data_IF_558324347073
#
_entry.id   IF_558324347073
#
_cell.length_a   1.000
_cell.length_b   1.000
_cell.length_c   1.000
_cell.angle_alpha   90.00
_cell.angle_beta   90.00
_cell.angle_gamma   90.00
#
_symmetry.space_group_name_H-M   'P 1'
#
loop_
_entity.id
_entity.type
_entity.pdbx_description
1 polymer ?
#
# COMPACT_ATOMS: atom_id res chain seq x y z
N UNK A 1 -11.11 26.44 -37.23
CA UNK A 1 -10.19 27.60 -36.74
C UNK A 1 -11.46 27.78 -34.99
N UNK A 2 -10.83 26.94 -34.36
CA UNK A 2 -11.37 27.17 -32.67
C UNK A 2 -10.37 27.35 -31.83
N UNK A 3 -10.13 28.49 -30.80
CA UNK A 3 -8.73 28.56 -30.29
C UNK A 3 -9.51 28.04 -28.79
N UNK A 4 -8.91 27.45 -28.17
CA UNK A 4 -9.03 26.92 -27.05
C UNK A 4 -8.00 27.45 -26.08
N UNK A 5 -8.36 27.83 -25.03
CA UNK A 5 -8.04 29.27 -24.14
C UNK A 5 -7.45 28.45 -22.99
N UNK A 6 -6.23 28.00 -22.76
CA UNK A 6 -5.56 27.59 -21.12
C UNK A 6 -5.37 28.58 -20.29
N UNK A 7 -6.32 28.20 -19.28
CA UNK A 7 -6.39 29.33 -18.27
C UNK A 7 -4.94 28.62 -17.32
N UNK A 8 -3.44 29.44 -17.10
CA UNK A 8 -2.43 29.57 -16.17
C UNK A 8 -2.47 29.83 -14.83
N UNK A 9 -3.09 29.12 -13.97
CA UNK A 9 -2.86 29.50 -12.89
C UNK A 9 -1.65 29.92 -11.84
N UNK A 10 -0.88 31.15 -11.86
CA UNK A 10 0.29 31.22 -11.13
C UNK A 10 0.43 31.41 -9.95
N UNK A 11 0.66 29.89 -8.73
CA UNK A 11 0.20 30.29 -7.81
C UNK A 11 1.96 30.45 -7.12
N UNK A 12 2.25 31.25 -6.40
CA UNK A 12 2.93 31.90 -5.33
C UNK A 12 3.43 30.63 -4.37
N UNK A 13 4.83 30.38 -4.90
CA UNK A 13 5.72 29.25 -3.67
C UNK A 13 5.66 29.88 -2.36
N UNK A 14 5.45 29.67 -0.93
CA UNK A 14 5.41 29.85 0.09
C UNK A 14 6.58 28.69 0.47
N UNK A 15 7.72 28.52 0.63
CA UNK A 15 8.26 27.63 1.69
C UNK A 15 7.87 27.91 2.98
N UNK A 16 7.06 26.34 3.24
CA UNK A 16 6.71 26.16 4.67
C UNK A 16 8.39 25.13 5.03
N UNK A 17 8.91 25.88 6.22
CA UNK A 17 9.50 24.79 6.50
C UNK A 17 9.80 22.90 7.07
N UNK A 18 10.41 22.63 6.53
CA UNK A 18 10.33 20.46 6.76
C UNK A 18 11.21 20.40 7.99
N UNK A 19 9.69 19.77 9.04
CA UNK A 19 10.13 19.68 10.36
C UNK A 19 11.21 18.23 9.92
N UNK A 20 12.14 18.13 10.97
CA UNK A 20 13.19 16.44 10.85
C UNK A 20 12.05 16.11 12.05
N UNK A 21 12.17 15.51 11.59
CA UNK A 21 11.59 14.22 12.39
C UNK A 21 12.52 13.10 13.19
N UNK A 22 13.06 13.36 14.09
CA UNK A 22 14.22 12.61 14.94
C UNK A 22 13.40 11.99 15.97
N UNK A 23 12.39 10.92 15.83
CA UNK A 23 12.35 9.69 17.17
C UNK A 23 13.05 9.47 17.67
N UNK A 24 12.87 9.97 18.81
CA UNK A 24 13.27 9.51 20.59
C UNK A 24 11.71 9.16 21.11
N UNK A 25 11.88 7.87 21.16
CA UNK A 25 10.84 7.27 22.37
C UNK A 25 11.62 6.42 23.12
N UNK A 26 11.60 6.70 24.51
CA UNK A 26 12.25 6.71 26.00
C UNK A 26 11.52 5.17 25.66
N UNK A 27 12.12 4.69 26.19
CA UNK A 27 11.92 2.82 26.47
C UNK A 27 11.99 2.90 28.08
N UNK A 28 11.38 2.81 28.50
CA UNK A 28 11.11 2.12 29.46
C UNK A 28 11.26 0.68 29.60
N UNK A 29 11.90 -0.12 30.00
CA UNK A 29 11.99 -1.87 30.27
C UNK A 29 13.15 -1.59 31.78
N UNK A 30 12.63 -1.72 32.39
CA UNK A 30 13.33 -2.05 34.06
C UNK A 30 13.66 -3.50 34.01
N UNK A 31 15.00 -3.55 33.91
CA UNK A 31 15.74 -5.20 34.07
C UNK A 31 15.01 -6.49 35.04
N UNK A 32 15.07 -7.48 35.04
CA UNK A 32 15.30 -8.80 35.84
C UNK A 32 15.62 -9.76 35.08
N UNK A 33 17.13 -10.18 35.37
CA UNK A 33 17.85 -11.23 36.00
C UNK A 33 17.35 -12.82 35.25
N UNK A 34 18.96 -12.98 34.98
CA UNK A 34 19.68 -14.67 34.94
C UNK A 34 18.38 -15.61 35.55
N UNK A 35 18.52 -16.93 34.57
CA UNK A 35 19.33 -18.24 35.53
C UNK A 35 19.56 -19.29 35.01
N UNK A 36 20.48 -19.63 34.56
CA UNK A 36 21.00 -21.27 34.04
C UNK A 36 20.42 -22.40 34.33
N UNK A 37 20.42 -23.31 33.67
CA UNK A 37 21.01 -24.87 34.01
C UNK A 37 20.90 -25.62 33.07
N UNK A 38 21.84 -27.18 33.07
CA UNK A 38 22.18 -27.05 32.15
C UNK A 38 21.67 -28.91 32.20
N UNK A 39 21.98 -29.63 30.65
CA UNK A 39 21.78 -31.29 30.46
C UNK A 39 20.91 -31.85 31.09
N UNK A 40 21.49 -33.45 30.12
CA UNK A 40 21.75 -33.92 29.48
C UNK A 40 21.22 -35.06 28.19
N UNK A 41 21.74 -35.53 27.06
CA UNK A 41 22.12 -36.85 26.29
C UNK A 41 20.94 -37.33 25.62
N UNK A 42 21.32 -38.46 24.62
CA UNK A 42 20.33 -39.26 24.02
C UNK A 42 20.09 -39.39 22.46
N UNK A 43 21.18 -40.64 21.98
CA UNK A 43 21.15 -41.54 20.68
C UNK A 43 20.53 -41.35 19.54
N UNK A 44 21.27 -41.43 18.54
CA UNK A 44 21.18 -42.20 17.39
C UNK A 44 21.62 -43.33 17.46
N UNK A 45 20.58 -44.42 16.62
CA UNK A 45 20.95 -44.51 14.91
C UNK A 45 19.92 -45.13 13.98
N UNK A 46 19.99 -45.64 12.64
CA UNK A 46 21.08 -45.46 11.92
C UNK A 46 20.56 -45.48 10.13
N UNK A 47 21.41 -44.81 9.43
CA UNK A 47 21.67 -44.52 8.00
C UNK A 47 21.45 -45.48 7.27
N UNK A 48 20.43 -45.33 6.99
CA UNK A 48 19.81 -46.48 5.43
C UNK A 48 20.63 -46.02 4.19
N UNK A 49 21.74 -46.23 3.58
CA UNK A 49 22.15 -45.70 2.08
C UNK A 49 21.32 -46.51 0.69
N UNK A 50 20.56 -46.23 -0.38
CA UNK A 50 20.95 -46.69 -1.53
C UNK A 50 20.16 -45.45 -2.64
N UNK A 51 20.90 -45.35 -4.03
CA UNK A 51 21.03 -44.52 -4.57
C UNK A 51 19.60 -44.35 -5.46
N UNK A 52 18.68 -43.41 -5.83
CA UNK A 52 18.17 -43.20 -6.83
C UNK A 52 17.89 -41.55 -7.51
N UNK A 53 18.73 -41.69 -8.87
CA UNK A 53 18.08 -40.74 -9.65
C UNK A 53 18.11 -39.22 -9.31
N UNK A 54 19.13 -38.30 -10.14
CA UNK A 54 18.69 -36.99 -9.95
C UNK A 54 17.79 -36.41 -11.03
N UNK A 55 16.39 -36.26 -10.55
CA UNK A 55 15.80 -35.10 -11.49
C UNK A 55 15.46 -33.86 -9.58
N UNK A 56 15.88 -32.92 -10.09
CA UNK A 56 15.75 -31.18 -9.40
C UNK A 56 14.14 -31.49 -9.81
N UNK A 57 13.00 -31.94 -9.34
CA UNK A 57 11.78 -31.22 -9.33
C UNK A 57 11.62 -29.81 -8.49
N UNK A 58 11.73 -28.76 -9.31
CA UNK A 58 11.66 -27.82 -8.85
C UNK A 58 9.80 -27.59 -8.20
N UNK A 59 9.45 -28.42 -7.54
CA UNK A 59 8.13 -27.78 -6.97
C UNK A 59 8.04 -27.89 -5.19
N UNK A 60 8.32 -26.55 -5.26
CA UNK A 60 8.12 -26.43 -3.68
C UNK A 60 6.87 -25.02 -3.48
N UNK A 61 5.52 -25.50 -3.54
CA UNK A 61 4.97 -24.10 -3.27
C UNK A 61 5.14 -23.46 -1.58
N UNK A 62 5.51 -22.10 -1.83
CA UNK A 62 6.19 -21.60 -0.80
C UNK A 62 5.55 -21.52 0.12
N UNK A 63 5.67 -22.39 1.00
CA UNK A 63 4.61 -22.08 2.42
C UNK A 63 4.67 -21.22 3.49
N UNK A 64 3.81 -20.24 3.78
CA UNK A 64 3.63 -19.82 4.72
C UNK A 64 4.86 -18.64 5.30
N UNK A 65 5.85 -17.76 4.41
CA UNK A 65 6.69 -17.31 4.96
C UNK A 65 6.34 -15.97 5.38
N UNK A 66 6.50 -15.30 6.63
CA UNK A 66 6.47 -14.11 7.22
C UNK A 66 7.46 -12.63 6.38
N UNK A 67 6.83 -11.84 5.91
CA UNK A 67 7.89 -10.74 5.52
C UNK A 67 9.10 -11.05 6.67
N UNK A 68 10.14 -10.40 5.35
CA UNK A 68 11.43 -9.96 5.89
C UNK A 68 11.20 -8.94 7.07
N UNK A 69 11.72 -8.51 8.42
CA UNK A 69 12.21 -7.57 9.10
C UNK A 69 13.08 -7.16 8.71
N UNK A 70 13.02 -5.58 8.45
CA UNK A 70 14.23 -4.58 8.23
C UNK A 70 14.94 -4.12 9.15
N UNK A 71 16.20 -4.49 9.37
CA UNK A 71 17.46 -4.21 10.10
C UNK A 71 18.24 -3.48 10.10
N UNK A 72 18.48 -3.00 9.09
CA UNK A 72 19.29 -1.82 8.25
C UNK A 72 18.82 -1.28 6.92
N UNK A 73 19.92 -0.29 6.36
CA UNK A 73 20.31 0.79 6.98
C UNK A 73 19.23 1.60 8.15
N UNK A 74 19.38 2.06 9.01
CA UNK A 74 18.81 3.15 10.05
C UNK A 74 18.00 4.07 9.02
N UNK A 75 16.93 4.24 8.79
CA UNK A 75 16.74 5.47 8.19
C UNK A 75 16.33 7.14 8.91
N UNK A 76 16.75 8.03 8.09
CA UNK A 76 16.49 9.37 9.11
C UNK A 76 15.74 10.14 8.02
N UNK A 77 14.90 10.27 7.56
CA UNK A 77 13.92 10.95 6.65
C UNK A 77 13.47 11.84 6.89
N UNK A 78 13.15 12.41 6.16
CA UNK A 78 12.75 14.12 5.65
C UNK A 78 11.05 13.86 5.55
N UNK A 79 10.20 13.98 6.59
CA UNK A 79 8.95 13.70 5.71
C UNK A 79 7.74 15.08 5.84
N UNK A 80 6.96 14.69 4.90
CA UNK A 80 5.92 16.07 4.83
C UNK A 80 4.50 15.56 5.14
N UNK A 81 4.53 14.26 5.53
CA UNK A 81 3.12 13.84 6.71
C UNK A 81 3.62 13.79 7.80
N UNK A 82 2.47 14.58 8.87
CA UNK A 82 2.65 14.41 10.51
C UNK A 82 2.13 13.33 11.12
N UNK A 83 2.70 12.83 11.88
CA UNK A 83 3.09 11.30 12.53
C UNK A 83 2.97 11.56 14.21
N UNK A 84 2.89 12.74 14.52
CA UNK A 84 3.29 12.90 15.82
C UNK A 84 1.35 12.78 17.02
N UNK A 85 1.84 12.00 17.96
CA UNK A 85 1.28 10.93 18.16
C UNK A 85 0.26 10.09 17.97
N UNK A 86 0.55 9.97 16.67
CA UNK A 86 -0.47 8.93 16.19
C UNK A 86 0.53 7.26 16.53
N UNK A 87 -0.57 6.58 17.15
CA UNK A 87 -0.40 4.87 16.69
C UNK A 87 0.31 4.40 15.92
N UNK A 88 1.16 3.52 15.89
CA UNK A 88 1.85 2.92 14.86
C UNK A 88 1.13 1.17 15.16
N UNK A 89 1.37 0.56 14.10
CA UNK A 89 1.52 -0.90 14.56
C UNK A 89 2.87 -1.23 15.46
N UNK A 90 1.98 -2.44 16.43
CA UNK A 90 3.26 -2.11 17.41
C UNK A 90 4.24 -3.46 17.02
N UNK A 91 3.79 -3.87 16.18
CA UNK A 91 4.73 -5.08 15.38
C UNK A 91 5.73 -4.80 14.39
N UNK A 92 5.67 -2.95 14.16
CA UNK A 92 6.76 -2.54 13.68
C UNK A 92 8.13 -1.95 14.69
N UNK A 93 9.10 -2.47 13.91
CA UNK A 93 10.47 -1.60 15.17
C UNK A 93 10.18 -0.40 14.06
N UNK A 94 11.05 0.46 15.41
CA UNK A 94 11.15 1.86 14.95
C UNK A 94 12.18 1.85 13.64
N UNK A 95 12.88 0.79 12.81
CA UNK A 95 13.97 1.30 11.90
C UNK A 95 12.44 1.13 10.43
N UNK A 96 11.45 0.11 10.89
CA UNK A 96 10.51 -0.05 10.08
C UNK A 96 9.70 0.86 9.80
N UNK A 97 9.40 1.46 11.06
CA UNK A 97 8.18 2.59 10.62
C UNK A 97 8.91 3.80 10.06
N UNK A 98 10.24 4.36 10.00
CA UNK A 98 10.80 4.62 9.14
C UNK A 98 10.38 4.24 7.63
N UNK A 99 10.84 2.81 7.25
CA UNK A 99 11.09 2.67 5.98
C UNK A 99 9.38 2.77 5.14
N UNK A 100 8.19 2.29 6.48
CA UNK A 100 7.39 2.46 5.93
C UNK A 100 6.72 4.38 5.92
N UNK A 101 7.27 4.97 6.56
CA UNK A 101 7.08 6.44 6.65
C UNK A 101 7.70 7.14 5.29
N UNK A 102 8.93 6.29 5.07
CA UNK A 102 9.35 6.98 3.39
C UNK A 102 8.35 6.33 2.35
N UNK A 103 7.94 4.99 2.53
CA UNK A 103 7.30 4.65 1.42
C UNK A 103 5.94 5.60 1.01
N UNK A 104 5.24 5.45 2.16
CA UNK A 104 4.10 6.29 2.48
C UNK A 104 4.35 8.41 2.14
N UNK A 105 5.39 9.00 1.70
CA UNK A 105 5.50 9.93 1.97
C UNK A 105 5.86 9.86 -0.06
N UNK A 106 6.55 8.70 0.08
CA UNK A 106 7.46 9.08 -1.55
C UNK A 106 5.95 8.42 -2.71
N UNK A 107 5.09 7.40 -2.71
CA UNK A 107 4.23 6.77 -2.79
C UNK A 107 2.91 8.08 -2.92
N UNK A 108 2.57 8.55 -1.43
CA UNK A 108 1.48 9.66 -1.45
C UNK A 108 1.30 10.59 -1.87
N UNK A 109 3.04 11.09 -2.17
CA UNK A 109 2.90 12.49 -2.67
C UNK A 109 2.97 12.47 -4.11
N UNK A 110 2.44 11.45 -5.25
CA UNK A 110 1.84 11.18 -6.46
C UNK A 110 0.13 11.36 -6.56
N UNK A 111 0.03 11.40 -5.37
CA UNK A 111 -1.63 11.18 -5.12
C UNK A 111 -2.19 12.60 -5.11
N UNK A 112 -1.25 13.65 -4.47
CA UNK A 112 -1.89 14.66 -4.26
C UNK A 112 -0.80 15.45 -2.61
N UNK A 113 -1.13 16.71 -3.05
CA UNK A 113 -0.65 17.92 -2.37
C UNK A 113 -0.58 18.37 -0.79
N UNK A 114 -1.83 17.21 -0.23
CA UNK A 114 -2.89 17.79 1.29
C UNK A 114 -2.62 16.31 2.15
N UNK A 115 -1.03 15.40 1.93
CA UNK A 115 -0.84 14.10 2.56
C UNK A 115 -1.96 13.49 2.92
N UNK A 116 -2.21 13.14 4.29
CA UNK A 116 -3.65 12.47 4.87
C UNK A 116 -5.06 12.90 4.49
N UNK A 117 -5.20 14.36 4.06
CA UNK A 117 -6.34 14.99 3.27
C UNK A 117 -6.37 14.76 1.91
N UNK A 118 -5.68 14.25 1.39
CA UNK A 118 -5.72 14.38 -0.06
C UNK A 118 -7.33 13.63 -0.29
N UNK A 119 -7.93 14.07 -1.04
CA UNK A 119 -9.36 14.20 -1.33
C UNK A 119 -10.06 13.93 -2.83
N UNK A 120 -10.51 12.89 -3.61
CA UNK A 120 -11.12 13.00 -4.90
C UNK A 120 -11.56 12.51 -5.05
N UNK A 121 -12.57 13.45 -5.89
CA UNK A 121 -14.17 13.12 -6.22
C UNK A 121 -14.42 12.34 -7.04
N UNK A 122 -15.86 12.06 -7.47
CA UNK A 122 -16.34 10.78 -8.54
C UNK A 122 -15.84 10.53 -10.21
N UNK A 123 -14.35 11.26 -10.12
CA UNK A 123 -14.30 11.53 -11.91
C UNK A 123 -14.59 9.84 -12.61
N UNK A 124 -14.03 9.15 -12.44
CA UNK A 124 -14.10 8.01 -12.54
C UNK A 124 -15.16 6.74 -12.21
N UNK A 125 -15.66 7.15 -11.24
CA UNK A 125 -17.38 5.87 -11.08
C UNK A 125 -16.53 5.23 -9.54
N UNK A 126 -15.55 5.91 -9.23
CA UNK A 126 -15.04 5.21 -7.78
C UNK A 126 -15.88 5.55 -6.29
N UNK A 127 -16.72 6.62 -6.45
CA UNK A 127 -17.13 7.45 -5.49
C UNK A 127 -16.28 8.48 -5.03
N UNK A 128 -15.55 8.78 -3.87
CA UNK A 128 -14.91 9.19 -3.02
C UNK A 128 -13.70 8.41 -3.14
N UNK A 129 -12.49 9.10 -3.10
CA UNK A 129 -11.21 8.50 -2.70
C UNK A 129 -10.56 8.89 -1.52
N UNK A 130 -10.36 8.85 -0.39
CA UNK A 130 -9.58 9.63 0.65
C UNK A 130 -7.98 9.05 1.13
N UNK A 131 -7.71 9.49 1.63
CA UNK A 131 -6.38 9.63 2.26
C UNK A 131 -5.11 9.07 1.28
N UNK A 132 -3.95 9.09 1.63
CA UNK A 132 -2.38 8.81 0.72
C UNK A 132 -2.61 7.90 0.14
N UNK A 133 -3.39 6.78 0.83
CA UNK A 133 -3.09 5.48 -0.63
C UNK A 133 -4.44 5.65 -0.98
N UNK A 134 -5.45 6.77 -1.30
CA UNK A 134 -6.14 6.95 -2.22
C UNK A 134 -7.44 5.49 -2.00
N UNK A 135 -7.73 4.92 -0.79
CA UNK A 135 -8.80 3.97 -0.61
C UNK A 135 -9.61 4.87 -1.28
N UNK A 136 -10.58 4.08 -1.80
CA UNK A 136 -12.21 4.13 -2.12
C UNK A 136 -12.99 3.32 -2.26
N UNK A 137 -14.60 4.06 -2.19
CA UNK A 137 -15.67 2.81 -2.18
C UNK A 137 -15.73 2.47 -3.04
N UNK A 138 -15.39 2.56 -4.78
CA UNK A 138 -16.15 1.81 -5.86
C UNK A 138 -15.20 0.38 -5.83
N UNK A 139 -14.04 0.31 -5.39
CA UNK A 139 -13.26 -0.88 -4.70
C UNK A 139 -13.21 -1.21 -3.11
N UNK A 140 -14.17 -0.80 -2.33
CA UNK A 140 -14.43 -1.55 -1.28
C UNK A 140 -13.31 -1.43 0.16
N UNK A 141 -12.55 -0.81 -1.01
CA UNK A 141 -11.17 -0.65 0.23
C UNK A 141 -10.98 0.83 0.99
N UNK A 142 -12.00 1.79 0.70
CA UNK A 142 -12.55 2.36 2.01
C UNK A 142 -13.55 2.28 3.15
N UNK A 143 -14.35 1.67 3.36
CA UNK A 143 -15.22 1.09 3.68
C UNK A 143 -14.87 0.29 5.00
N UNK A 144 -13.77 -0.66 5.26
CA UNK A 144 -12.97 -1.35 6.52
C UNK A 144 -12.70 -0.38 7.39
N UNK A 145 -12.15 0.55 6.90
CA UNK A 145 -11.53 2.00 7.57
C UNK A 145 -12.21 2.92 8.20
N UNK A 146 -13.59 2.95 7.08
CA UNK A 146 -14.64 4.12 7.61
C UNK A 146 -15.34 3.14 9.09
N UNK A 147 -15.68 2.15 9.02
CA UNK A 147 -16.25 1.03 9.91
C UNK A 147 -15.42 1.62 11.53
N UNK A 148 -13.93 1.03 11.02
CA UNK A 148 -12.63 1.44 12.13
C UNK A 148 -13.35 2.80 12.62
N UNK A 149 -13.09 3.86 11.87
CA UNK A 149 -13.25 5.23 12.10
C UNK A 149 -14.58 5.54 13.06
N UNK A 150 -15.77 4.61 12.76
CA UNK A 150 -16.78 4.82 13.19
C UNK A 150 -16.80 4.41 14.58
N UNK A 151 -16.44 3.18 14.61
CA UNK A 151 -16.04 2.46 16.05
C UNK A 151 -15.20 3.71 17.49
N UNK A 152 -14.32 4.16 16.48
CA UNK A 152 -13.79 4.89 17.30
C UNK A 152 -14.82 6.39 17.89
N UNK A 153 -14.85 6.73 16.88
CA UNK A 153 -16.26 7.78 17.05
C UNK A 153 -17.11 7.41 17.97
N UNK A 154 -17.74 6.42 18.23
CA UNK A 154 -18.52 5.42 19.06
C UNK A 154 -18.00 5.87 20.67
N UNK A 155 -16.64 5.79 20.52
CA UNK A 155 -15.75 5.90 21.64
C UNK A 155 -15.26 7.18 22.34
N UNK A 156 -15.70 8.21 21.35
CA UNK A 156 -14.87 9.88 21.88
C UNK A 156 -14.03 9.73 21.41
N UNK A 157 -13.11 8.74 20.78
CA UNK A 157 -11.77 8.82 20.20
C UNK A 157 -11.83 10.11 18.68
N UNK A 158 -12.66 9.58 18.00
CA UNK A 158 -12.42 11.01 16.63
C UNK A 158 -14.07 11.74 16.78
N UNK A 159 -13.64 12.69 16.63
CA UNK A 159 -14.65 13.88 16.68
C UNK A 159 -15.39 14.07 15.42
N UNK A 160 -17.10 13.84 15.68
CA UNK A 160 -17.77 13.72 14.30
C UNK A 160 -19.09 14.07 14.36
N UNK A 161 -19.73 15.19 13.89
CA UNK A 161 -21.29 15.25 14.30
C UNK A 161 -21.83 14.60 13.82
N UNK A 162 -23.09 14.38 14.69
CA UNK A 162 -23.76 13.17 14.32
C UNK A 162 -24.63 13.49 13.50
N UNK A 163 -24.91 13.84 12.44
CA UNK A 163 -25.59 13.92 11.28
C UNK A 163 -24.28 12.91 10.24
N UNK A 164 -23.33 13.45 10.28
CA UNK A 164 -22.17 12.59 9.63
C UNK A 164 -21.98 11.85 9.65
N UNK A 165 -22.12 11.06 11.21
CA UNK A 165 -21.71 10.07 11.93
C UNK A 165 -22.76 8.77 11.71
N UNK A 166 -24.40 9.12 11.75
CA UNK A 166 -25.40 8.67 11.13
C UNK A 166 -25.62 8.27 9.75
N UNK A 167 -24.88 8.90 8.93
CA UNK A 167 -24.98 9.01 7.26
C UNK A 167 -23.93 7.85 6.61
N UNK A 168 -22.79 7.71 7.11
CA UNK A 168 -21.69 6.73 7.66
C UNK A 168 -22.13 5.47 8.01
N UNK A 169 -22.65 5.29 9.10
CA UNK A 169 -23.30 4.14 9.66
C UNK A 169 -24.50 3.40 9.13
N UNK A 170 -25.67 4.28 8.60
CA UNK A 170 -26.58 4.20 7.32
C UNK A 170 -25.23 3.45 5.93
N UNK A 171 -24.40 3.84 5.30
CA UNK A 171 -23.77 3.57 4.17
C UNK A 171 -22.98 2.00 4.79
N UNK A 172 -22.10 2.37 5.72
CA UNK A 172 -21.91 1.12 6.23
C UNK A 172 -22.60 0.27 6.41
N UNK A 173 -23.56 -0.04 7.05
CA UNK A 173 -24.30 -0.79 7.71
C UNK A 173 -25.34 -1.22 6.44
N UNK A 174 -24.91 -0.73 5.45
CA UNK A 174 -25.77 -1.38 4.11
C UNK A 174 -24.86 -1.89 3.29
N UNK A 175 -23.82 -1.84 2.96
CA UNK A 175 -22.50 -2.29 2.32
C UNK A 175 -22.34 -4.05 3.09
N UNK A 176 -22.36 -4.09 4.79
CA UNK A 176 -21.84 -5.15 5.35
C UNK A 176 -23.28 -6.06 5.42
N UNK A 177 -24.52 -5.51 5.07
CA UNK A 177 -25.59 -6.36 4.67
C UNK A 177 -25.43 -7.18 3.56
N UNK A 178 -25.09 -6.27 2.02
CA UNK A 178 -24.99 -6.51 0.75
C UNK A 178 -24.19 -7.90 0.77
N UNK A 179 -22.92 -7.93 1.52
CA UNK A 179 -21.33 -8.43 2.11
C UNK A 179 -22.19 -9.63 2.36
N UNK A 180 -22.96 -9.90 3.88
CA UNK A 180 -23.60 -11.01 4.28
C UNK A 180 -24.71 -11.57 2.88
N UNK A 181 -25.40 -11.27 2.01
CA UNK A 181 -26.18 -11.52 1.33
C UNK A 181 -25.36 -12.22 -0.06
N UNK A 182 -24.09 -11.68 -0.54
CA UNK A 182 -23.37 -12.13 -1.36
C UNK A 182 -22.71 -13.33 -0.95
N UNK A 183 -22.06 -13.39 0.33
CA UNK A 183 -21.50 -14.80 0.70
C UNK A 183 -22.17 -16.28 0.19
N UNK A 184 -23.61 -15.44 0.97
CA UNK A 184 -24.66 -16.67 0.83
C UNK A 184 -25.30 -17.64 -0.28
N UNK A 185 -24.78 -16.70 -1.26
CA UNK A 185 -25.16 -16.93 -2.62
C UNK A 185 -23.69 -17.61 -3.04
N UNK A 186 -23.40 -19.15 -3.38
CA UNK A 186 -22.59 -19.79 -4.24
C UNK A 186 -23.14 -19.92 -5.43
N UNK A 187 -22.71 -18.36 -6.04
CA UNK A 187 -22.45 -18.58 -7.54
C UNK A 187 -21.04 -18.38 -7.60
N UNK A 188 -21.56 -20.09 -8.37
CA UNK A 188 -19.86 -20.40 -8.97
C UNK A 188 -20.33 -20.07 -10.71
N UNK A 189 -20.66 -18.50 -10.87
CA UNK A 189 -20.24 -17.86 -12.05
C UNK A 189 -18.87 -16.66 -11.97
N UNK A 190 -17.70 -17.33 -11.99
CA UNK A 190 -16.59 -16.82 -12.31
C UNK A 190 -16.64 -15.69 -13.31
N UNK A 191 -16.87 -14.54 -13.53
CA UNK A 191 -17.18 -13.40 -13.91
C UNK A 191 -15.74 -13.65 -15.26
N UNK A 192 -14.66 -13.70 -15.04
CA UNK A 192 -13.45 -13.88 -15.76
C UNK A 192 -13.06 -14.85 -16.18
N UNK A 193 -13.35 -14.84 -17.76
CA UNK A 193 -12.92 -15.53 -18.97
C UNK A 193 -11.55 -15.69 -18.08
N UNK A 194 -10.78 -16.83 -18.19
CA UNK A 194 -9.92 -17.54 -18.00
C UNK A 194 -8.00 -17.26 -18.44
N UNK A 195 -8.28 -16.16 -18.59
CA UNK A 195 -6.99 -15.35 -18.99
C UNK A 195 -5.91 -14.67 -17.54
N UNK A 196 -7.48 -14.25 -16.65
CA UNK A 196 -7.00 -13.38 -15.38
C UNK A 196 -6.05 -14.65 -14.24
N UNK A 197 -6.48 -15.51 -14.29
CA UNK A 197 -6.43 -16.67 -13.30
C UNK A 197 -4.68 -17.25 -13.51
N UNK A 198 -3.53 -16.50 -13.03
CA UNK A 198 -2.43 -16.96 -12.74
C UNK A 198 -2.02 -15.74 -11.69
N UNK A 199 -2.78 -15.06 -10.67
CA UNK A 199 -2.08 -14.22 -9.42
C UNK A 199 -0.89 -14.92 -9.10
N UNK A 200 -0.19 -13.95 -8.73
CA UNK A 200 1.01 -14.48 -7.88
C UNK A 200 0.73 -15.19 -6.26
N UNK A 201 1.44 -16.61 -5.91
CA UNK A 201 1.88 -16.75 -5.02
C UNK A 201 1.41 -15.89 -3.69
N UNK A 202 2.40 -15.16 -3.77
CA UNK A 202 2.61 -14.00 -2.94
C UNK A 202 1.31 -12.92 -2.63
N UNK A 203 0.27 -12.70 -3.74
CA UNK A 203 -1.34 -12.37 -3.53
C UNK A 203 -2.06 -13.14 -2.99
N UNK A 204 -1.53 -14.33 -2.80
CA UNK A 204 -2.27 -15.67 -2.41
C UNK A 204 -2.18 -15.71 -0.96
N UNK A 205 -1.23 -15.28 -0.60
CA UNK A 205 -0.60 -15.66 1.02
C UNK A 205 -0.78 -14.30 1.94
N UNK A 206 -1.64 -13.32 1.17
CA UNK A 206 -1.22 -12.32 2.26
C UNK A 206 -2.49 -11.96 3.38
N UNK A 207 -2.63 -12.73 4.39
CA UNK A 207 -3.51 -13.26 5.37
C UNK A 207 -2.44 -13.11 7.02
N UNK A 208 -1.38 -12.27 6.78
CA UNK A 208 -0.58 -12.06 7.54
C UNK A 208 -1.14 -10.82 8.32
N UNK A 209 -2.29 -9.76 8.29
CA UNK A 209 -2.90 -9.17 9.49
C UNK A 209 -4.52 -9.75 9.43
N UNK A 210 -4.96 -10.74 10.20
CA UNK A 210 -6.42 -10.88 10.14
C UNK A 210 -7.36 -9.72 10.93
N UNK A 211 -7.44 -8.47 10.01
CA UNK A 211 -9.07 -7.63 10.20
C UNK A 211 -9.14 -7.01 8.96
N UNK A 212 -7.91 -6.65 8.28
CA UNK A 212 -8.04 -5.91 6.61
C UNK A 212 -8.33 -7.08 5.38
N UNK A 213 -8.15 -8.03 5.40
CA UNK A 213 -7.54 -8.93 4.46
C UNK A 213 -8.93 -9.47 3.79
N UNK A 214 -9.83 -9.54 4.11
CA UNK A 214 -10.90 -11.25 3.61
C UNK A 214 -12.06 -10.04 2.71
N UNK A 215 -11.72 -8.75 3.07
CA UNK A 215 -12.51 -7.71 2.24
C UNK A 215 -11.82 -6.88 1.01
N UNK A 216 -10.76 -7.43 0.43
CA UNK A 216 -10.29 -7.56 -0.90
C UNK A 216 -10.11 -8.44 -2.07
N UNK A 217 -11.55 -9.10 -1.96
CA UNK A 217 -11.89 -10.27 -2.90
C UNK A 217 -12.09 -9.69 -4.33
N UNK A 218 -11.17 -10.03 -4.58
CA UNK A 218 -11.19 -10.52 -5.99
C UNK A 218 -12.35 -10.21 -7.08
N UNK A 219 -12.36 -9.27 -7.50
CA UNK A 219 -12.94 -8.67 -9.02
C UNK A 219 -14.62 -8.76 -9.17
N UNK A 220 -14.92 -9.62 -8.22
CA UNK A 220 -16.73 -9.59 -7.67
C UNK A 220 -17.25 -8.27 -6.94
N UNK A 221 -16.57 -7.13 -6.76
CA UNK A 221 -16.85 -6.36 -5.70
C UNK A 221 -17.49 -5.45 -6.75
N UNK A 222 -17.95 -5.57 -7.92
CA UNK A 222 -18.66 -3.74 -8.38
C UNK A 222 -19.66 -4.24 -8.34
N UNK A 223 -20.74 -5.01 -7.63
CA UNK A 223 -21.89 -4.78 -7.49
C UNK A 223 -22.19 -3.91 -6.07
N UNK A 224 -21.61 -4.55 -4.80
CA UNK A 224 -21.63 -5.00 -3.70
C UNK A 224 -21.45 -3.32 -3.32
N UNK A 225 -20.17 -2.95 -3.72
CA UNK A 225 -19.70 -1.08 -3.75
C UNK A 225 -20.58 -0.08 -4.19
N UNK A 226 -21.24 -0.64 -5.40
CA UNK A 226 -22.39 0.37 -5.99
C UNK A 226 -23.41 1.50 -5.19
N UNK A 227 -23.88 0.59 -4.03
CA UNK A 227 -24.42 1.25 -3.03
C UNK A 227 -23.73 2.61 -2.53
N UNK A 228 -22.27 2.35 -2.14
CA UNK A 228 -21.87 2.80 -0.96
C UNK A 228 -21.18 4.34 -1.96
N UNK A 229 -20.93 4.22 -3.45
CA UNK A 229 -20.75 4.85 -4.59
C UNK A 229 -22.08 5.58 -5.04
N UNK A 230 -23.16 5.25 -4.88
CA UNK A 230 -24.77 6.09 -5.10
C UNK A 230 -25.12 6.70 -3.41
N UNK A 231 -24.23 6.72 -2.67
CA UNK A 231 -24.68 7.26 -1.44
C UNK A 231 -23.71 8.52 -1.61
N UNK A 232 -21.92 7.70 -1.65
CA UNK A 232 -21.41 9.36 -1.82
C UNK A 232 -22.17 10.15 -3.11
N UNK A 233 -22.60 9.94 -3.86
CA UNK A 233 -23.44 11.14 -5.27
C UNK A 233 -24.37 11.71 -4.85
N UNK A 234 -25.11 11.36 -4.25
CA UNK A 234 -26.06 11.86 -2.96
C UNK A 234 -25.85 12.84 -2.08
N UNK A 235 -25.03 12.19 -0.85
CA UNK A 235 -25.30 13.00 0.18
C UNK A 235 -23.49 13.44 0.12
N UNK A 236 -22.59 13.15 -0.12
CA UNK A 236 -21.01 14.26 -0.25
C UNK A 236 -20.81 15.12 -1.47
N UNK A 237 -21.35 15.05 -2.22
CA UNK A 237 -21.36 15.37 -3.76
C UNK A 237 -22.48 16.14 -3.87
N UNK A 238 -22.24 17.38 -5.33
CA UNK A 238 -23.25 17.99 -5.91
C UNK A 238 -22.55 18.00 -7.57
N UNK A 239 -23.36 18.00 -8.45
CA UNK A 239 -22.70 18.13 -9.99
C UNK A 239 -22.73 16.97 -10.39
N UNK A 240 -23.10 15.62 -9.97
CA UNK A 240 -23.06 14.59 -10.44
C UNK A 240 -21.81 13.80 -9.79
N UNK A 241 -21.25 14.11 -9.00
CA UNK A 241 -19.66 13.74 -8.44
C UNK A 241 -18.75 14.62 -8.67
N UNK A 242 -18.98 15.72 -9.02
CA UNK A 242 -17.74 16.75 -9.60
C UNK A 242 -17.26 17.46 -8.53
N UNK A 243 -18.36 18.18 -7.34
CA UNK A 243 -18.01 19.12 -6.40
C UNK A 243 -18.29 18.25 -5.30
N UNK A 244 -17.42 18.63 -4.07
CA UNK A 244 -17.64 18.33 -2.48
C UNK A 244 -18.59 18.87 -2.08
N UNK A 245 -19.95 18.79 -1.48
CA UNK A 245 -19.88 20.00 -0.58
C UNK A 245 -19.42 20.18 0.38
N UNK A 246 -19.62 21.63 0.54
CA UNK A 246 -18.46 22.04 1.49
C UNK A 246 -18.26 21.97 3.23
N UNK A 247 -19.58 21.23 3.89
CA UNK A 247 -19.41 20.99 4.85
C UNK A 247 -19.00 18.97 4.87
N UNK A 248 -19.62 18.45 3.77
CA UNK A 248 -18.94 17.27 4.10
C UNK A 248 -17.52 17.28 3.64
N UNK A 249 -17.04 17.93 2.70
CA UNK A 249 -15.10 18.15 2.26
C UNK A 249 -14.73 18.80 3.31
N UNK A 250 -14.95 19.24 4.93
CA UNK A 250 -14.12 19.79 5.79
C UNK A 250 -14.40 19.04 6.45
N UNK A 251 -15.24 18.27 7.14
CA UNK A 251 -15.37 16.87 7.42
C UNK A 251 -14.93 15.54 7.20
N UNK A 252 -14.96 15.51 6.13
CA UNK A 252 -13.68 14.14 5.47
C UNK A 252 -12.05 14.70 6.00
N UNK A 253 -11.81 16.15 5.83
CA UNK A 253 -10.37 16.66 5.76
C UNK A 253 -10.10 16.66 7.28
N UNK A 254 -10.94 16.68 8.28
CA UNK A 254 -10.73 16.60 9.63
C UNK A 254 -10.62 15.79 9.78
N UNK A 255 -11.85 14.53 9.77
CA UNK A 255 -11.09 13.08 10.00
C UNK A 255 -9.93 12.38 9.27
N UNK A 256 -9.78 13.14 7.84
CA UNK A 256 -8.35 12.10 7.64
C UNK A 256 -6.97 12.74 8.61
N UNK A 257 -7.20 14.05 8.92
CA UNK A 257 -5.92 14.19 9.71
C UNK A 257 -6.14 13.79 11.39
N UNK A 258 -7.35 13.41 11.56
CA UNK A 258 -7.12 12.61 13.34
C UNK A 258 -6.33 11.51 13.11
N UNK A 259 -5.67 11.82 14.32
CA UNK A 259 -4.35 10.92 14.74
C UNK A 259 -4.88 9.51 14.65
N UNK A 260 -6.01 9.29 15.14
CA UNK A 260 -6.38 7.58 15.48
C UNK A 260 -6.65 7.54 13.81
N UNK A 261 -7.99 8.11 12.93
CA UNK A 261 -7.85 7.56 11.79
C UNK A 261 -6.53 7.48 10.66
N UNK A 262 -5.62 8.43 11.08
CA UNK A 262 -4.46 7.98 10.43
C UNK A 262 -3.75 6.54 11.16
N UNK A 263 -3.49 6.27 12.28
CA UNK A 263 -3.26 5.47 13.12
C UNK A 263 -3.83 3.97 12.14
N UNK A 264 -5.13 4.30 11.63
CA UNK A 264 -6.36 3.50 11.32
C UNK A 264 -5.28 3.08 9.82
N UNK A 265 -4.93 4.01 8.74
CA UNK A 265 -4.40 4.48 7.68
C UNK A 265 -3.02 3.23 8.24
N UNK A 266 -2.14 3.57 8.85
CA UNK A 266 -1.17 3.07 8.85
C UNK A 266 -1.18 1.57 9.35
N UNK A 267 -2.40 1.09 10.07
CA UNK A 267 -2.56 -0.39 9.86
C UNK A 267 -2.79 -1.18 8.79
N UNK A 268 -3.78 -0.56 8.40
CA UNK A 268 -3.75 -1.17 6.59
C UNK A 268 -2.93 -0.76 5.73
N UNK A 269 -1.57 -0.01 6.04
CA UNK A 269 -0.22 0.40 5.08
C UNK A 269 0.62 -0.79 5.65
N UNK A 270 0.05 -1.43 6.66
CA UNK A 270 0.93 -2.32 7.09
C UNK A 270 1.13 -3.71 6.20
N UNK A 271 -0.10 -4.38 5.54
CA UNK A 271 -0.09 -5.41 4.53
C UNK A 271 0.50 -5.29 3.18
N UNK A 272 0.50 -3.81 2.80
CA UNK A 272 0.93 -3.43 1.50
C UNK A 272 2.53 -3.49 1.83
N UNK A 273 2.85 -3.06 3.18
CA UNK A 273 4.39 -2.52 3.21
C UNK A 273 4.46 -4.30 3.46
N UNK A 274 4.20 -5.22 3.93
CA UNK A 274 4.70 -6.76 4.02
C UNK A 274 4.69 -6.94 2.81
N UNK A 275 3.91 -7.24 2.05
CA UNK A 275 3.37 -7.71 0.39
C UNK A 275 4.67 -7.16 -0.13
N UNK A 276 4.78 -5.67 -0.35
CA UNK A 276 6.14 -5.06 -0.76
C UNK A 276 7.60 -5.50 -0.76
N UNK A 277 7.15 -6.39 0.90
CA UNK A 277 8.83 -6.67 1.12
C UNK A 277 8.94 -8.51 0.62
N UNK A 278 7.62 -8.89 0.25
CA UNK A 278 7.93 -10.24 -0.29
C UNK A 278 7.97 -10.38 -1.80
N UNK A 279 7.91 -9.36 -2.22
CA UNK A 279 8.05 -9.25 -3.58
C UNK A 279 9.45 -8.55 -3.90
N UNK A 280 10.11 -7.63 -3.32
CA UNK A 280 11.41 -7.41 -3.17
C UNK A 280 12.13 -8.41 -2.73
N UNK A 281 12.36 -9.70 -1.82
CA UNK A 281 12.77 -10.78 -1.89
C UNK A 281 12.27 -11.66 -2.65
N UNK A 282 11.18 -11.74 -4.17
CA UNK A 282 11.07 -12.63 -4.98
C UNK A 282 11.88 -11.94 -6.27
N UNK A 283 12.40 -10.69 -5.92
CA UNK A 283 12.55 -10.04 -6.87
C UNK A 283 14.25 -10.20 -7.06
N UNK A 284 14.83 -10.75 -5.50
CA UNK A 284 16.22 -10.47 -5.12
C UNK A 284 16.90 -9.33 -5.45
N UNK A 285 15.97 -8.27 -5.01
CA UNK A 285 15.99 -6.84 -4.90
C UNK A 285 17.37 -6.60 -3.75
N UNK A 286 17.65 -4.92 -3.92
CA UNK A 286 18.59 -5.26 -2.22
C UNK A 286 18.42 -3.59 -1.97
N UNK A 287 18.27 -2.55 -2.95
CA UNK A 287 18.64 -1.42 -2.10
C UNK A 287 16.95 -0.38 -1.86
N UNK A 288 17.67 0.47 -1.29
CA UNK A 288 16.02 1.39 -0.72
C UNK A 288 14.95 1.29 -2.21
N UNK A 289 15.55 1.98 -3.09
CA UNK A 289 14.84 2.75 -4.14
C UNK A 289 13.74 1.18 -4.57
N UNK A 290 14.37 0.00 -4.29
CA UNK A 290 13.94 -1.14 -5.05
C UNK A 290 12.60 -1.50 -4.17
N UNK A 291 12.88 -1.27 -3.03
CA UNK A 291 11.66 -1.51 -2.01
C UNK A 291 10.88 -0.32 -2.11
N UNK A 292 11.02 1.10 -2.40
CA UNK A 292 9.93 1.95 -2.48
C UNK A 292 9.43 1.48 -4.15
N UNK A 293 9.96 1.33 -5.12
CA UNK A 293 9.27 1.00 -6.22
C UNK A 293 8.20 -0.93 -6.24
N UNK A 294 8.65 -1.48 -5.47
CA UNK A 294 7.26 -2.59 -4.73
C UNK A 294 6.53 -2.04 -4.02
N UNK A 295 6.31 -1.10 -3.50
CA UNK A 295 5.70 -0.57 -2.24
C UNK A 295 4.85 0.16 -2.91
N UNK A 296 5.35 1.03 -3.90
CA UNK A 296 4.41 1.52 -5.27
C UNK A 296 3.25 1.17 -6.29
N UNK A 297 4.14 -0.22 -6.53
CA UNK A 297 3.95 -1.42 -7.58
C UNK A 297 2.29 -1.93 -6.56
N UNK A 298 2.57 -2.23 -5.47
CA UNK A 298 1.56 -3.02 -4.55
C UNK A 298 0.15 -1.82 -4.13
N UNK A 299 0.68 -1.13 -4.04
CA UNK A 299 -0.43 0.30 -3.65
C UNK A 299 -0.83 0.35 -5.31
N UNK A 300 -0.32 0.78 -6.07
CA UNK A 300 -1.51 1.00 -7.51
C UNK A 300 -1.93 0.09 -8.17
N UNK A 301 -1.24 -1.16 -7.93
CA UNK A 301 -2.44 -2.51 -8.48
C UNK A 301 -2.06 -3.29 -8.10
N UNK A 302 -2.02 -3.20 -6.36
CA UNK A 302 -2.20 -5.09 -5.59
C UNK A 302 -1.13 -5.92 -5.99
N UNK A 303 0.01 -5.37 -6.82
CA UNK A 303 1.18 -6.89 -6.80
C UNK A 303 1.50 -7.04 -8.19
N UNK A 304 1.72 -8.48 -8.65
CA UNK A 304 2.06 -8.67 -9.97
C UNK A 304 1.67 -10.32 -10.16
N UNK A 305 1.32 -10.61 -11.61
CA UNK A 305 1.06 -11.57 -12.16
C UNK A 305 2.35 -12.69 -11.96
N UNK A 306 2.26 -13.87 -12.12
CA UNK A 306 3.03 -14.86 -11.84
C UNK A 306 3.87 -15.06 -12.99
N UNK A 307 3.26 -14.68 -14.40
CA UNK A 307 3.91 -14.72 -15.86
C UNK A 307 5.40 -13.28 -15.48
N UNK A 308 4.73 -12.14 -14.54
CA UNK A 308 5.88 -11.48 -14.36
C UNK A 308 7.10 -11.94 -13.80
N UNK A 309 6.54 -12.59 -12.90
CA UNK A 309 8.26 -13.35 -12.05
C UNK A 309 9.02 -14.18 -12.72
N UNK A 310 7.91 -15.16 -13.33
CA UNK A 310 8.65 -16.13 -14.59
C UNK A 310 9.35 -15.42 -15.36
N UNK A 311 8.85 -14.36 -15.96
CA UNK A 311 9.69 -13.65 -17.21
C UNK A 311 11.12 -13.05 -16.56
N UNK A 312 10.70 -12.50 -15.15
CA UNK A 312 11.80 -11.40 -14.66
C UNK A 312 12.82 -12.94 -14.46
N UNK A 313 12.75 -14.10 -13.49
CA UNK A 313 13.22 -15.28 -13.29
C UNK A 313 14.05 -15.37 -14.97
N UNK A 314 13.63 -15.74 -15.97
CA UNK A 314 14.49 -15.64 -17.00
C UNK A 314 15.22 -14.79 -17.49
N UNK A 315 15.32 -13.55 -17.62
CA UNK A 315 16.26 -12.47 -17.31
C UNK A 315 17.42 -12.66 -16.79
N UNK A 316 16.99 -12.94 -15.25
CA UNK A 316 17.88 -12.63 -14.34
C UNK A 316 19.16 -14.42 -14.63
N UNK A 317 18.27 -15.19 -15.18
CA UNK A 317 19.45 -16.42 -15.50
C UNK A 317 20.21 -16.22 -17.00
N UNK A 318 19.52 -15.17 -17.54
CA UNK A 318 20.51 -14.89 -19.13
C UNK A 318 21.41 -13.78 -18.47
N UNK A 319 21.28 -13.24 -17.56
CA UNK A 319 21.62 -11.45 -17.33
C UNK A 319 22.07 -11.03 -15.56
N UNK A 320 22.91 -12.70 -15.29
CA UNK A 320 23.32 -12.50 -13.65
C UNK A 320 24.13 -11.28 -13.53
N UNK A 321 25.06 -10.86 -13.92
CA UNK A 321 25.30 -9.56 -14.21
C UNK A 321 24.57 -8.19 -13.76
N UNK A 322 23.32 -8.75 -14.11
CA UNK A 322 22.65 -7.18 -14.57
C UNK A 322 22.86 -6.51 -13.11
N UNK A 323 22.96 -5.12 -13.08
CA UNK A 323 22.94 -3.76 -11.97
C UNK A 323 21.44 -3.92 -11.59
N UNK A 324 21.22 -3.92 -10.45
CA UNK A 324 20.25 -3.31 -9.83
C UNK A 324 19.25 -2.29 -10.46
N UNK A 325 19.20 -0.96 -11.33
CA UNK A 325 18.98 -0.52 -12.04
C UNK A 325 18.24 -1.05 -13.69
N UNK A 326 19.43 -2.10 -13.96
CA UNK A 326 18.74 -2.85 -14.78
C UNK A 326 17.47 -3.46 -14.42
N UNK A 327 17.70 -3.91 -13.39
CA UNK A 327 16.69 -5.48 -12.93
C UNK A 327 15.06 -3.97 -12.74
N UNK A 328 15.71 -3.39 -11.83
CA UNK A 328 14.31 -2.59 -11.89
C UNK A 328 13.13 -1.90 -13.63
N UNK A 329 14.57 -1.99 -14.08
CA UNK A 329 14.24 -0.94 -15.34
C UNK A 329 12.96 -2.14 -16.18
N UNK A 330 13.69 -3.64 -16.03
CA UNK A 330 13.20 -4.99 -16.74
C UNK A 330 11.74 -4.74 -16.08
N UNK A 331 11.34 -4.60 -14.64
CA UNK A 331 10.24 -5.07 -13.86
C UNK A 331 9.63 -4.16 -14.39
N UNK A 332 9.46 -3.11 -14.66
CA UNK A 332 9.13 -2.01 -15.77
C UNK A 332 8.57 -2.39 -16.62
N UNK A 333 9.25 -2.78 -17.54
CA UNK A 333 9.12 -3.24 -18.70
C UNK A 333 8.20 -4.27 -18.98
N UNK A 334 7.82 -5.23 -18.02
CA UNK A 334 7.02 -6.33 -17.60
C UNK A 334 6.19 -5.92 -17.17
N UNK A 335 5.74 -4.63 -16.56
CA UNK A 335 4.59 -3.98 -15.91
C UNK A 335 4.08 -3.36 -16.67
N UNK A 336 4.42 -2.68 -17.85
CA UNK A 336 4.12 -1.69 -18.81
C UNK A 336 3.03 -2.81 -19.79
N UNK A 337 3.79 -3.99 -20.04
CA UNK A 337 2.88 -4.38 -20.95
C UNK A 337 1.16 -4.81 -20.42
N UNK A 338 1.10 -4.67 -19.14
CA UNK A 338 -0.22 -4.92 -18.76
C UNK A 338 -0.87 -3.65 -18.42
N UNK A 339 -0.52 -2.30 -18.99
CA UNK A 339 -0.82 -1.26 -18.67
C UNK A 339 -1.48 -0.84 -20.02
N UNK A 340 -2.80 -0.02 -20.13
CA UNK A 340 -3.83 0.60 -20.92
C UNK A 340 -3.20 1.46 -21.32
N UNK A 341 -2.84 1.29 -23.04
CA UNK A 341 -1.94 2.20 -23.85
C UNK A 341 -2.02 3.30 -23.47
N UNK A 342 -3.46 4.41 -22.94
CA UNK A 342 -2.97 5.88 -22.71
C UNK A 342 -2.59 5.83 -21.50
N UNK A 343 -1.95 5.16 -20.60
CA UNK A 343 -1.89 5.10 -19.23
C UNK A 343 -0.20 4.49 -18.66
N UNK A 344 -0.02 3.93 -20.07
CA UNK A 344 1.71 3.73 -20.10
C UNK A 344 2.60 4.57 -19.82
N UNK A 345 2.59 5.98 -20.44
CA UNK A 345 3.78 6.69 -20.14
C UNK A 345 4.02 7.42 -18.75
N UNK A 346 2.23 7.58 -18.00
CA UNK A 346 2.01 8.41 -16.61
C UNK A 346 2.61 7.17 -15.71
N UNK A 347 2.31 6.20 -15.81
CA UNK A 347 2.98 5.07 -14.95
C UNK A 347 4.12 4.98 -15.52
N UNK A 348 4.89 4.87 -16.44
CA UNK A 348 6.02 4.69 -16.76
C UNK A 348 6.93 6.16 -15.76
N UNK A 349 6.49 7.04 -16.36
CA UNK A 349 7.35 8.56 -15.73
C UNK A 349 7.61 8.80 -13.82
N UNK A 350 6.35 7.67 -13.14
CA UNK A 350 6.21 7.50 -11.91
C UNK A 350 7.03 6.89 -11.50
N UNK A 351 6.86 5.89 -11.88
CA UNK A 351 8.14 4.22 -11.67
C UNK A 351 9.58 4.48 -12.08
N UNK A 352 10.27 5.30 -13.70
CA UNK A 352 11.29 6.07 -13.02
C UNK A 352 11.75 6.64 -12.18
N UNK A 353 10.69 7.64 -12.16
CA UNK A 353 11.29 8.64 -10.86
C UNK A 353 11.63 7.81 -9.66
N UNK A 354 11.15 7.00 -9.39
CA UNK A 354 11.24 5.82 -8.09
C UNK A 354 13.44 5.40 -8.08
N UNK A 355 12.85 4.81 -9.81
CA UNK A 355 13.91 4.22 -10.29
C UNK A 355 15.37 5.17 -10.20
N UNK A 356 15.08 6.43 -10.81
CA UNK A 356 16.48 7.19 -10.44
C UNK A 356 16.29 8.54 -9.39
N UNK A 357 15.31 7.92 -8.50
CA UNK A 357 15.13 8.87 -7.28
C UNK A 357 14.82 10.33 -7.86
N UNK A 358 14.59 10.40 -8.71
CA UNK A 358 14.21 11.70 -9.30
C UNK A 358 13.46 11.60 -11.18
N UNK A 359 12.87 12.79 -11.57
CA UNK A 359 11.78 12.74 -12.95
C UNK A 359 11.34 13.88 -12.78
N UNK A 360 10.57 14.04 -13.73
CA UNK A 360 9.06 14.25 -14.15
C UNK A 360 7.45 13.61 -13.83
N UNK A 361 6.91 13.90 -12.73
CA UNK A 361 5.45 13.48 -12.19
C UNK A 361 4.65 14.03 -12.43
N UNK A 362 3.66 14.20 -13.13
CA UNK A 362 2.06 14.84 -13.76
C UNK A 362 2.43 16.33 -13.30
N UNK A 363 3.69 16.55 -14.20
CA UNK A 363 4.60 17.88 -14.91
C UNK A 363 5.41 18.41 -13.89
N UNK A 364 5.60 17.82 -12.38
CA UNK A 364 6.03 18.05 -11.74
C UNK A 364 7.34 17.64 -11.15
N UNK A 365 9.03 18.62 -11.32
CA UNK A 365 10.39 17.93 -11.05
C UNK A 365 10.37 17.56 -9.93
N UNK A 366 11.19 16.54 -9.52
CA UNK A 366 11.13 15.24 -8.55
C UNK A 366 12.56 15.35 -8.56
N UNK A 367 12.85 15.27 -6.73
CA UNK A 367 14.04 14.94 -6.52
C UNK A 367 13.45 14.27 -5.36
N UNK A 368 13.56 12.80 -5.28
CA UNK A 368 12.90 11.98 -4.33
C UNK A 368 14.26 11.70 -2.91
N UNK A 369 15.69 11.95 -3.13
CA UNK A 369 16.24 11.92 -2.12
C UNK A 369 16.70 12.94 -1.60
N UNK A 370 16.62 14.10 -2.13
CA UNK A 370 16.52 15.41 -1.57
C UNK A 370 15.46 15.53 -0.43
N UNK A 371 14.34 15.76 -1.39
CA UNK A 371 12.64 15.73 -0.93
C UNK A 371 12.05 14.85 0.41
N UNK A 372 12.87 13.75 0.61
CA UNK A 372 12.73 13.06 2.06
C UNK A 372 13.82 12.65 2.32
N UNK A 373 15.04 13.08 2.35
CA UNK A 373 16.13 12.60 3.27
C UNK A 373 16.70 11.51 3.14
N UNK A 374 16.50 10.80 1.89
CA UNK A 374 17.47 8.86 2.35
C UNK A 374 18.45 9.26 1.22
N UNK A 375 18.88 7.72 1.30
CA UNK A 375 20.18 7.30 0.45
C UNK A 375 19.40 6.01 -0.75
N UNK A 376 19.31 6.38 -2.37
CA UNK A 376 18.39 5.03 -2.56
C UNK A 376 19.23 4.06 -2.90
N UNK A 377 20.65 3.79 -2.91
CA UNK A 377 21.38 2.61 -3.20
C UNK A 377 21.77 2.03 -2.04
N UNK A 378 21.45 2.40 -0.88
CA UNK A 378 21.76 1.80 0.20
C UNK A 378 20.95 0.11 0.37
N UNK A 379 22.23 -0.55 0.40
CA UNK A 379 21.47 -1.85 0.58
C UNK A 379 20.08 -1.98 1.55
N UNK A 380 19.44 -2.68 1.73
CA UNK A 380 18.82 -2.95 3.24
C UNK A 380 19.03 -4.48 3.24
N UNK A 381 19.46 -4.55 4.58
CA UNK A 381 19.80 -5.86 5.46
C UNK A 381 18.61 -6.27 6.05
N UNK A 382 18.26 -7.35 6.06
CA UNK A 382 16.75 -8.13 7.14
C UNK A 382 17.81 -9.09 8.30
#
# INVERSE_FOLDING_TARGET
MNKITFYLLSTLIFFTACTKSSFNVQSNFDSADNNASSAPGGQQPPENNTPSDGSSDVDNPQQDTPAPIVVGPKLDICSKLQFDQVEWPNILSNNEQNYLALALNVTGSFEGLSGWSNLSNNFDGMGISLGILQQNLGMGSLQPILFEALEKANQGLIIMSQDKKQSLESMIGQWKYDLSKSANQNNKNDLFKDDYIKISPIDKHGDIVSFAVDYTLNGGSNVINKKSVSWALGELFIDGGKTFRSDWKEALNNLAQDKEYVGLQLNYSLSLYNKALLYFKAFQLKEVRSFLLMYDFVVQNGGFKKKVLTSYNSFLNANKQATETERLKKILDLRIQDVLPQWKSDVANRKEAIINSSGVVHGAKRNLEKEYCYEAGSEIVF
#
